data_IF_237423247181
#
_entry.id   IF_237423247181
#
_cell.length_a   1.000
_cell.length_b   1.000
_cell.length_c   1.000
_cell.angle_alpha   90.00
_cell.angle_beta   90.00
_cell.angle_gamma   90.00
#
_symmetry.space_group_name_H-M   'P 1'
#
loop_
_entity.id
_entity.type
_entity.pdbx_description
1 polymer ?
#
# COMPACT_ATOMS: atom_id res chain seq x y z
N UNK A 1 12.32 12.86 22.13
CA UNK A 1 12.00 13.20 20.86
C UNK A 1 11.41 12.07 20.45
N UNK A 2 12.43 10.76 20.28
CA UNK A 2 12.03 9.68 19.77
C UNK A 2 10.40 9.26 20.42
N UNK A 3 10.65 8.72 21.62
CA UNK A 3 9.25 8.33 22.67
C UNK A 3 8.16 8.78 22.20
N UNK A 4 8.38 10.21 21.99
CA UNK A 4 7.06 11.06 22.07
C UNK A 4 6.35 10.91 20.74
N UNK A 5 7.25 10.50 19.53
CA UNK A 5 6.75 10.77 17.98
C UNK A 5 6.26 9.03 17.99
N UNK A 6 6.44 8.31 18.86
CA UNK A 6 6.38 6.56 18.83
C UNK A 6 5.03 6.34 19.37
N UNK A 7 4.87 7.29 20.68
CA UNK A 7 3.41 7.20 21.49
C UNK A 7 2.39 7.96 20.77
N UNK A 8 2.66 8.82 19.84
CA UNK A 8 1.72 9.05 18.66
C UNK A 8 1.57 8.29 18.15
N UNK A 9 2.23 7.71 16.95
CA UNK A 9 2.17 6.87 16.14
C UNK A 9 1.25 5.68 16.39
N UNK A 10 1.27 5.16 17.97
CA UNK A 10 1.05 3.75 18.38
C UNK A 10 -0.50 4.28 18.55
N UNK A 11 -0.77 5.60 19.24
CA UNK A 11 -2.27 5.88 19.63
C UNK A 11 -2.81 6.46 18.05
N UNK A 12 -2.20 6.90 17.18
CA UNK A 12 -2.88 7.29 15.83
C UNK A 12 -3.16 5.63 15.32
N UNK A 13 -2.18 4.74 15.33
CA UNK A 13 -2.47 3.66 15.00
C UNK A 13 -3.72 2.71 15.10
N UNK A 14 -3.79 2.49 16.97
CA UNK A 14 -4.90 1.96 17.57
C UNK A 14 -6.21 2.77 16.95
N UNK A 15 -6.17 4.38 17.72
CA UNK A 15 -7.41 4.98 17.32
C UNK A 15 -8.09 4.91 15.65
N UNK A 16 -7.06 5.25 14.96
CA UNK A 16 -7.44 4.34 13.73
C UNK A 16 -8.10 3.35 12.94
N UNK A 17 -7.89 1.96 13.96
CA UNK A 17 -8.20 0.52 13.80
C UNK A 17 -9.71 0.90 14.70
N UNK A 18 -9.70 0.98 15.60
CA UNK A 18 -11.07 1.11 16.42
C UNK A 18 -12.16 2.09 15.90
N UNK A 19 -11.94 3.28 14.93
CA UNK A 19 -12.72 4.07 14.47
C UNK A 19 -13.20 3.13 13.24
N UNK A 20 -12.33 2.60 12.33
CA UNK A 20 -12.38 1.53 10.82
C UNK A 20 -12.99 0.55 11.29
N UNK A 21 -13.24 0.34 12.18
CA UNK A 21 -13.69 -1.31 13.17
C UNK A 21 -15.76 -0.64 13.49
N UNK A 22 -15.48 0.66 14.04
CA UNK A 22 -16.90 1.14 14.32
C UNK A 22 -17.74 1.41 13.19
N UNK A 23 -16.76 2.33 12.11
CA UNK A 23 -17.53 2.83 10.77
C UNK A 23 -17.91 1.38 10.05
N UNK A 24 -16.84 -0.11 9.89
CA UNK A 24 -17.59 -1.18 9.53
C UNK A 24 -18.63 -1.84 9.57
N UNK A 25 -18.58 -1.51 10.92
CA UNK A 25 -19.89 -2.32 11.50
C UNK A 25 -21.27 -1.49 11.15
N UNK A 26 -20.97 0.42 11.17
CA UNK A 26 -21.94 0.87 11.00
C UNK A 26 -22.82 0.76 8.84
N UNK A 27 -21.35 0.50 8.29
CA UNK A 27 -20.98 -0.07 7.01
C UNK A 27 -22.37 -0.81 6.69
N UNK A 28 -21.67 -2.15 7.66
CA UNK A 28 -22.31 -3.44 7.00
C UNK A 28 -23.63 -3.90 7.73
N UNK A 29 -24.30 -3.07 8.91
CA UNK A 29 -25.35 -2.42 8.68
C UNK A 29 -26.26 -1.89 7.77
N UNK A 30 -26.27 -1.23 7.55
CA UNK A 30 -26.70 -0.15 6.63
C UNK A 30 -26.72 -0.90 5.19
N UNK A 31 -25.70 -1.76 4.70
CA UNK A 31 -25.69 -2.79 3.34
C UNK A 31 -26.42 -3.69 3.48
N UNK A 32 -27.12 -4.58 4.82
CA UNK A 32 -27.27 -5.22 5.35
C UNK A 32 -29.03 -4.80 5.11
N UNK A 33 -29.33 -3.61 5.19
CA UNK A 33 -31.12 -3.41 4.84
C UNK A 33 -31.45 -3.19 3.66
N UNK A 34 -30.33 -2.23 2.78
CA UNK A 34 -30.63 -1.92 1.34
C UNK A 34 -30.31 -2.88 0.66
N UNK A 35 -30.06 -4.37 0.60
CA UNK A 35 -30.04 -5.29 -0.20
C UNK A 35 -30.65 -5.70 -1.38
N UNK A 36 -30.02 -6.13 -1.91
CA UNK A 36 -30.41 -6.43 -3.40
C UNK A 36 -30.45 -5.30 -4.75
N UNK A 37 -29.54 -4.00 -4.52
CA UNK A 37 -29.13 -3.06 -5.17
C UNK A 37 -27.94 -2.57 -5.31
N UNK A 38 -26.93 -3.62 -6.17
CA UNK A 38 -25.98 -2.95 -6.70
C UNK A 38 -25.70 -1.74 -6.86
N UNK A 39 -26.26 -0.73 -7.24
CA UNK A 39 -25.61 0.40 -7.89
C UNK A 39 -25.69 1.29 -6.07
N UNK A 40 -26.65 0.92 -5.37
CA UNK A 40 -27.09 1.88 -4.36
C UNK A 40 -25.41 1.51 -3.41
N UNK A 41 -25.77 0.06 -3.04
CA UNK A 41 -24.13 -0.33 -2.81
C UNK A 41 -22.71 -0.11 -2.72
N UNK A 42 -22.42 0.14 -4.51
CA UNK A 42 -21.51 0.93 -4.80
C UNK A 42 -21.22 2.25 -4.28
N UNK A 43 -22.54 2.97 -4.60
CA UNK A 43 -22.26 4.43 -4.15
C UNK A 43 -22.21 5.03 -2.75
N UNK A 44 -22.98 3.93 -1.56
CA UNK A 44 -22.86 4.06 -0.48
C UNK A 44 -21.19 3.37 0.36
N UNK A 45 -20.81 2.24 -0.47
CA UNK A 45 -19.42 1.75 0.02
C UNK A 45 -18.43 3.21 -0.49
N UNK A 46 -18.30 3.36 -1.44
CA UNK A 46 -18.07 5.30 -2.06
C UNK A 46 -17.79 6.42 -0.83
N UNK A 47 -18.85 6.76 -0.82
CA UNK A 47 -19.11 7.39 0.09
C UNK A 47 -18.93 7.67 1.70
N UNK A 48 -18.91 5.81 2.43
CA UNK A 48 -18.49 6.15 3.67
C UNK A 48 -17.03 5.77 3.95
N UNK A 49 -15.84 5.44 2.85
CA UNK A 49 -14.95 5.15 2.30
C UNK A 49 -14.36 7.14 2.56
N UNK A 50 -15.06 7.93 1.85
CA UNK A 50 -14.30 8.57 1.53
C UNK A 50 -14.70 9.53 3.55
N UNK A 51 -15.91 9.41 3.81
CA UNK A 51 -16.11 9.72 5.09
C UNK A 51 -15.38 9.24 6.53
N UNK A 52 -14.96 8.04 6.10
CA UNK A 52 -13.78 7.58 7.39
C UNK A 52 -12.72 7.91 7.48
N UNK A 53 -12.15 8.42 5.62
CA UNK A 53 -11.05 9.09 5.42
C UNK A 53 -11.10 10.41 6.27
N UNK A 54 -11.84 11.47 5.68
CA UNK A 54 -11.96 12.57 5.93
C UNK A 54 -12.61 12.74 7.99
N UNK A 55 -13.13 11.62 7.97
CA UNK A 55 -12.99 11.90 9.68
C UNK A 55 -12.21 11.85 10.28
N UNK A 56 -11.11 10.36 10.14
CA UNK A 56 -9.63 10.34 10.46
C UNK A 56 -8.57 11.19 10.83
N UNK A 57 -8.68 11.89 9.42
CA UNK A 57 -7.43 12.76 9.27
C UNK A 57 -8.12 14.28 9.98
N UNK A 58 -9.13 14.75 9.31
CA UNK A 58 -9.32 16.11 9.85
C UNK A 58 -9.94 16.28 11.20
N UNK A 59 -10.75 15.26 11.73
CA UNK A 59 -11.60 15.48 13.34
C UNK A 59 -10.82 14.90 14.18
N UNK A 60 -9.82 14.11 13.83
CA UNK A 60 -9.61 12.83 15.06
C UNK A 60 -7.78 12.87 14.92
N UNK A 61 -7.01 13.34 13.59
CA UNK A 61 -5.80 13.30 13.41
C UNK A 61 -4.83 12.26 13.77
N UNK A 62 -5.62 11.04 13.44
CA UNK A 62 -5.38 9.27 13.44
C UNK A 62 -5.04 9.13 12.51
N UNK A 63 -4.81 7.13 11.86
CA UNK A 63 -4.50 7.17 10.40
C UNK A 63 -5.58 6.95 9.65
N UNK A 64 -6.00 7.99 8.66
CA UNK A 64 -6.95 7.64 7.93
C UNK A 64 -6.94 6.32 7.15
N UNK A 65 -5.83 5.72 6.33
CA UNK A 65 -5.13 4.95 5.92
C UNK A 65 -5.66 3.18 6.58
N UNK A 66 -4.96 3.39 7.71
CA UNK A 66 -5.44 2.62 8.65
C UNK A 66 -7.08 2.47 8.98
N UNK A 67 -7.57 3.20 9.49
CA UNK A 67 -9.29 2.79 9.42
C UNK A 67 -9.64 2.49 8.50
N UNK A 68 -9.56 2.88 6.88
CA UNK A 68 -10.13 2.49 6.16
C UNK A 68 -9.46 0.83 5.80
N UNK A 69 -8.40 0.14 5.60
CA UNK A 69 -7.88 -0.74 5.86
C UNK A 69 -9.18 -1.93 7.14
N UNK A 70 -8.90 -1.02 7.92
CA UNK A 70 -9.47 -2.03 8.96
C UNK A 70 -11.16 -1.88 8.66
N UNK A 71 -11.51 -1.30 8.22
CA UNK A 71 -13.01 -1.02 7.73
C UNK A 71 -13.24 -2.16 6.45
N UNK A 72 -12.62 -2.16 5.62
CA UNK A 72 -12.40 -3.09 4.13
C UNK A 72 -12.01 -4.41 4.88
N UNK A 73 -11.16 -4.84 5.57
CA UNK A 73 -11.24 -5.72 6.61
C UNK A 73 -12.52 -6.86 6.91
N UNK A 74 -13.07 -5.53 7.75
CA UNK A 74 -14.44 -5.83 8.99
C UNK A 74 -15.54 -6.14 7.97
N UNK A 75 -15.37 -5.40 6.45
CA UNK A 75 -16.83 -5.56 5.45
C UNK A 75 -16.26 -7.00 5.05
N UNK A 76 -15.25 -7.25 4.65
CA UNK A 76 -14.43 -8.66 3.84
C UNK A 76 -15.40 -10.08 4.82
N UNK A 77 -14.97 -9.60 6.18
CA UNK A 77 -15.12 -10.94 7.32
C UNK A 77 -16.85 -11.13 6.77
N UNK A 78 -17.49 -10.07 6.97
CA UNK A 78 -19.19 -9.97 7.01
C UNK A 78 -19.60 -10.07 5.68
N UNK A 79 -18.83 -10.06 4.45
CA UNK A 79 -19.17 -10.22 3.13
C UNK A 79 -20.37 -11.01 2.94
N UNK A 80 -20.66 -12.41 3.22
CA UNK A 80 -21.69 -13.36 3.28
C UNK A 80 -22.75 -12.87 3.91
N UNK A 81 -23.05 -11.72 5.11
CA UNK A 81 -24.20 -11.67 5.33
C UNK A 81 -24.33 -9.93 5.27
N UNK A 82 -23.86 -9.01 3.63
CA UNK A 82 -23.89 -8.24 3.38
C UNK A 82 -24.86 -8.19 1.83
N UNK A 83 -25.00 -9.26 1.26
CA UNK A 83 -25.99 -9.39 -0.15
C UNK A 83 -25.50 -10.58 -0.92
N UNK A 84 -26.67 -10.71 -1.86
CA UNK A 84 -26.40 -12.09 -2.85
C UNK A 84 -25.58 -11.86 -3.99
N UNK A 85 -25.40 -9.85 -4.10
CA UNK A 85 -24.12 -9.61 -5.08
C UNK A 85 -22.86 -9.10 -4.70
N UNK A 86 -22.34 -10.37 -3.60
CA UNK A 86 -20.86 -9.99 -3.32
C UNK A 86 -19.85 -9.72 -4.38
N UNK A 87 -20.07 -10.85 -5.43
CA UNK A 87 -19.46 -10.74 -6.77
C UNK A 87 -19.17 -9.38 -7.63
N UNK A 88 -20.15 -9.13 -8.19
CA UNK A 88 -20.36 -7.99 -8.73
C UNK A 88 -20.06 -6.76 -7.58
N UNK A 89 -20.12 -6.62 -6.53
CA UNK A 89 -19.39 -5.60 -6.16
C UNK A 89 -18.38 -5.39 -5.51
N UNK A 90 -17.22 -6.46 -5.71
CA UNK A 90 -15.80 -6.85 -5.94
C UNK A 90 -15.31 -6.43 -6.68
N UNK A 91 -15.49 -7.23 -7.97
CA UNK A 91 -15.52 -6.90 -9.56
C UNK A 91 -15.69 -5.37 -9.60
N UNK A 92 -16.51 -4.48 -9.50
CA UNK A 92 -16.80 -3.66 -9.26
C UNK A 92 -15.53 -2.44 -8.78
N UNK A 93 -15.30 -2.70 -7.57
CA UNK A 93 -14.10 -1.99 -6.84
C UNK A 93 -12.52 -2.77 -7.21
N UNK A 94 -12.74 -3.96 -7.69
CA UNK A 94 -11.32 -3.89 -8.85
C UNK A 94 -11.30 -3.05 -10.43
N UNK A 95 -12.33 -2.71 -10.74
CA UNK A 95 -11.86 -1.75 -11.88
C UNK A 95 -11.80 -0.48 -11.22
N UNK A 96 -12.03 -0.10 -10.20
CA UNK A 96 -11.64 1.64 -9.49
C UNK A 96 -10.42 1.54 -9.71
N UNK A 97 -10.08 0.35 -8.69
CA UNK A 97 -8.26 0.10 -8.12
C UNK A 97 -7.46 0.38 -9.18
N UNK A 98 -7.90 -0.78 -10.60
CA UNK A 98 -7.49 -0.96 -11.28
C UNK A 98 -7.04 0.80 -11.96
N UNK A 99 -8.14 1.32 -12.58
CA UNK A 99 -7.92 2.74 -12.89
C UNK A 99 -7.67 3.57 -12.39
N UNK A 100 -7.68 4.02 -10.81
CA UNK A 100 -6.43 4.46 -9.91
C UNK A 100 -5.09 4.23 -9.94
N UNK A 101 -4.91 2.93 -10.43
CA UNK A 101 -3.15 2.41 -10.51
C UNK A 101 -2.62 2.87 -11.85
N UNK A 102 -3.80 3.08 -12.54
CA UNK A 102 -3.26 3.22 -13.98
C UNK A 102 -3.15 5.19 -14.21
N UNK A 103 -3.71 5.82 -13.22
CA UNK A 103 -3.53 7.18 -13.17
C UNK A 103 -2.04 7.74 -12.39
N UNK A 104 -2.33 6.85 -10.81
CA UNK A 104 -0.91 6.96 -10.29
C UNK A 104 0.34 6.44 -10.97
N UNK A 105 0.45 5.74 -11.79
CA UNK A 105 1.78 5.51 -12.62
C UNK A 105 1.74 5.85 -13.98
N UNK A 106 0.51 6.60 -14.90
CA UNK A 106 1.06 7.37 -15.64
C UNK A 106 1.02 9.03 -15.17
N UNK A 107 0.67 9.38 -13.60
CA UNK A 107 1.22 10.95 -13.08
C UNK A 107 2.66 10.65 -12.96
N UNK A 108 2.81 9.90 -12.24
CA UNK A 108 3.83 9.48 -12.04
C UNK A 108 5.36 9.84 -13.36
N UNK A 109 4.82 9.17 -13.66
CA UNK A 109 5.70 8.81 -15.20
C UNK A 109 5.71 10.12 -15.63
N UNK A 110 5.00 10.89 -15.87
CA UNK A 110 4.86 12.39 -16.63
C UNK A 110 5.40 12.80 -15.62
N UNK A 111 5.29 13.02 -14.08
CA UNK A 111 6.23 14.17 -12.92
C UNK A 111 7.31 13.96 -13.42
N UNK A 112 8.14 12.28 -13.07
CA UNK A 112 9.39 12.16 -13.41
C UNK A 112 9.88 12.75 -14.68
N UNK A 113 9.39 12.49 -15.74
CA UNK A 113 9.89 13.03 -17.43
C UNK A 113 10.22 14.83 -17.32
N UNK A 114 9.09 15.48 -16.56
CA UNK A 114 9.27 16.48 -16.91
C UNK A 114 10.00 16.71 -15.53
N UNK A 115 10.35 16.61 -14.41
CA UNK A 115 11.56 16.75 -13.44
C UNK A 115 13.00 16.35 -14.47
N UNK A 116 13.44 15.65 -15.30
CA UNK A 116 14.76 14.91 -16.20
C UNK A 116 14.78 16.36 -17.17
N UNK A 117 13.93 16.51 -17.83
CA UNK A 117 13.78 17.52 -18.59
C UNK A 117 13.83 18.63 -18.67
N UNK A 118 13.21 19.52 -17.46
CA UNK A 118 13.32 20.86 -17.00
C UNK A 118 14.42 21.38 -16.24
N UNK A 119 15.25 20.95 -15.62
CA UNK A 119 16.31 20.93 -14.99
C UNK A 119 17.44 20.26 -15.18
N UNK A 120 18.84 21.63 -15.55
CA UNK A 120 20.55 20.66 -15.38
C UNK A 120 20.54 20.41 -13.69
N UNK A 121 20.03 19.27 -13.76
CA UNK A 121 20.25 18.30 -12.38
C UNK A 121 21.66 17.55 -12.95
N UNK A 122 23.00 18.12 -11.81
CA UNK A 122 23.92 17.91 -11.64
C UNK A 122 23.70 16.16 -11.00
N UNK A 123 22.74 15.20 -12.27
CA UNK A 123 22.56 13.90 -11.68
C UNK A 123 24.04 13.23 -11.90
N UNK A 124 24.64 13.71 -10.47
CA UNK A 124 26.27 12.81 -10.71
C UNK A 124 26.06 11.07 -10.35
N UNK A 125 26.91 10.83 -11.27
CA UNK A 125 26.44 9.22 -10.98
C UNK A 125 26.57 8.37 -9.63
N UNK A 126 27.18 9.07 -8.62
CA UNK A 126 26.24 8.92 -7.48
C UNK A 126 24.85 9.01 -7.22
N UNK A 127 23.87 9.55 -7.37
CA UNK A 127 22.93 9.33 -7.08
C UNK A 127 22.39 8.30 -7.44
N UNK A 128 22.73 7.45 -8.86
CA UNK A 128 22.30 6.31 -9.44
C UNK A 128 23.12 5.11 -8.30
N UNK A 129 24.26 5.33 -7.88
CA UNK A 129 24.81 4.35 -6.77
C UNK A 129 24.04 4.49 -5.78
N UNK A 130 23.64 5.48 -4.90
CA UNK A 130 22.60 5.41 -3.86
C UNK A 130 21.27 5.26 -3.98
N UNK A 131 20.78 4.95 -5.26
CA UNK A 131 19.53 4.49 -5.29
C UNK A 131 19.74 3.00 -5.89
N UNK A 132 20.58 2.57 -5.92
CA UNK A 132 21.31 0.77 -5.86
C UNK A 132 20.88 0.82 -4.99
N UNK A 133 22.14 0.98 -3.97
CA UNK A 133 22.28 0.64 -2.74
C UNK A 133 21.36 0.62 -1.39
N UNK A 134 20.47 2.30 -1.58
CA UNK A 134 19.03 2.04 -1.68
C UNK A 134 18.11 0.69 -1.95
N UNK A 135 18.14 0.18 -2.75
CA UNK A 135 17.22 -1.22 -3.48
C UNK A 135 17.80 -2.49 -2.96
N UNK A 136 19.02 -2.60 -2.76
CA UNK A 136 19.74 -3.70 -1.63
C UNK A 136 19.19 -3.26 -0.02
N UNK A 137 19.57 -2.43 0.00
CA UNK A 137 19.63 -2.13 1.84
C UNK A 137 18.06 -2.85 1.89
N UNK A 138 17.13 -1.95 1.48
CA UNK A 138 16.07 -2.56 1.36
C UNK A 138 15.32 -4.05 1.22
N UNK A 139 15.68 -4.73 0.37
CA UNK A 139 15.65 -6.31 0.02
C UNK A 139 16.63 -6.92 1.07
N UNK A 140 17.83 -6.21 1.93
CA UNK A 140 17.90 -6.63 2.55
C UNK A 140 17.13 -6.59 4.56
N UNK A 141 16.69 -5.80 4.33
CA UNK A 141 15.85 -5.19 5.64
C UNK A 141 14.46 -5.91 5.55
N UNK A 142 13.94 -6.61 4.24
CA UNK A 142 12.54 -7.39 4.19
C UNK A 142 13.75 -8.90 4.50
N UNK A 143 14.58 -9.10 4.05
CA UNK A 143 15.36 -10.57 3.97
C UNK A 143 15.23 -10.81 5.90
N UNK A 144 15.61 -9.66 6.29
CA UNK A 144 16.08 -9.70 7.57
C UNK A 144 14.41 -9.91 8.78
N UNK A 145 13.95 -9.52 8.55
CA UNK A 145 12.32 -8.89 8.94
C UNK A 145 11.79 -10.39 8.83
N UNK A 146 11.83 -11.06 7.40
CA UNK A 146 11.05 -12.58 7.24
C UNK A 146 11.58 -13.11 7.87
N UNK A 147 13.20 -13.51 7.99
CA UNK A 147 14.10 -14.42 8.91
C UNK A 147 13.91 -14.49 9.92
N UNK A 148 13.51 -13.00 10.84
CA UNK A 148 13.41 -12.99 12.28
C UNK A 148 11.27 -13.74 12.82
N UNK A 149 11.22 -13.16 11.80
CA UNK A 149 9.65 -13.74 11.89
C UNK A 149 9.77 -15.30 11.70
N UNK A 150 10.06 -15.68 11.07
CA UNK A 150 10.32 -17.34 10.46
C UNK A 150 9.60 -18.07 11.59
N UNK A 151 11.67 -18.52 13.03
CA UNK A 151 10.58 -18.87 14.44
C UNK A 151 9.26 -18.82 14.85
N UNK A 152 8.76 -17.34 14.27
CA UNK A 152 8.06 -16.89 15.54
C UNK A 152 6.21 -17.53 14.71
N UNK A 153 6.83 -17.62 13.22
CA UNK A 153 5.69 -18.39 12.33
C UNK A 153 5.40 -19.71 12.42
N UNK A 154 6.70 -20.55 12.55
CA UNK A 154 6.88 -21.71 13.17
C UNK A 154 6.14 -22.45 13.85
N UNK A 155 6.33 -20.91 15.13
CA UNK A 155 5.84 -21.46 16.33
C UNK A 155 4.08 -21.45 16.70
N UNK A 156 4.03 -20.76 15.70
CA UNK A 156 2.18 -20.54 15.36
C UNK A 156 1.36 -21.56 14.64
N UNK A 157 2.32 -22.80 14.60
CA UNK A 157 1.49 -23.93 13.71
C UNK A 157 1.74 -23.81 12.01
N UNK A 158 1.80 -22.54 11.85
CA UNK A 158 1.98 -22.95 10.44
C UNK A 158 3.60 -23.03 9.65
N UNK A 159 3.59 -24.53 9.22
CA UNK A 159 4.69 -25.07 8.35
C UNK A 159 5.14 -24.35 7.50
N UNK A 160 5.56 -22.73 7.46
CA UNK A 160 6.57 -22.69 6.37
C UNK A 160 7.22 -23.38 5.50
N UNK A 161 7.64 -23.61 4.54
CA UNK A 161 9.13 -24.06 4.23
C UNK A 161 10.29 -23.46 3.91
N UNK A 162 11.57 -23.13 3.70
CA UNK A 162 12.42 -22.56 4.13
C UNK A 162 12.33 -21.94 2.67
N UNK A 163 11.42 -22.57 1.60
CA UNK A 163 11.57 -22.17 0.20
C UNK A 163 10.58 -21.19 -0.23
N UNK A 164 9.52 -21.41 0.66
CA UNK A 164 8.49 -20.26 1.21
C UNK A 164 8.23 -19.04 1.61
N UNK A 165 9.97 -18.89 2.98
CA UNK A 165 9.89 -18.13 3.12
C UNK A 165 11.00 -17.19 2.27
N UNK A 166 11.86 -17.70 1.26
CA UNK A 166 12.76 -16.74 -0.11
C UNK A 166 11.83 -16.19 -0.56
N UNK A 167 10.48 -16.35 -0.85
CA UNK A 167 9.31 -16.28 -2.35
C UNK A 167 8.70 -15.48 -1.49
N UNK A 168 8.47 -15.42 0.20
CA UNK A 168 7.80 -14.48 0.61
C UNK A 168 8.49 -12.98 1.01
N UNK A 169 9.77 -13.31 1.13
CA UNK A 169 11.14 -12.21 1.19
C UNK A 169 11.05 -11.57 -0.27
N UNK A 170 10.82 -12.20 -1.38
CA UNK A 170 11.28 -11.82 -2.78
C UNK A 170 9.97 -11.22 -3.32
N UNK A 171 9.26 -11.62 -3.18
CA UNK A 171 7.43 -10.97 -3.68
C UNK A 171 7.10 -9.51 -3.30
N UNK A 172 7.53 -9.42 -2.43
CA UNK A 172 6.63 -8.10 -2.06
C UNK A 172 7.58 -6.62 -2.67
N UNK A 173 7.05 -6.62 -3.93
CA UNK A 173 6.49 -5.46 -5.42
C UNK A 173 6.57 -4.14 -4.76
N UNK A 174 7.42 -2.88 -4.55
CA UNK A 174 7.15 -1.32 -3.90
C UNK A 174 6.40 -0.70 -4.88
N UNK A 175 5.45 -0.27 -4.91
CA UNK A 175 4.75 -0.23 -6.63
C UNK A 175 3.91 0.91 -5.73
N UNK A 176 2.74 1.34 -6.17
CA UNK A 176 1.55 2.23 -6.14
C UNK A 176 1.50 2.97 -5.19
N UNK A 177 1.59 2.69 -3.75
CA UNK A 177 1.70 3.27 -2.68
C UNK A 177 2.86 3.87 -2.20
N UNK A 178 4.01 3.71 -2.40
CA UNK A 178 5.11 4.21 -2.74
C UNK A 178 5.27 5.60 -3.60
N UNK A 179 4.30 5.16 -5.03
CA UNK A 179 4.55 6.18 -5.49
C UNK A 179 3.10 7.31 -5.56
N UNK A 180 2.10 7.23 -4.95
CA UNK A 180 1.34 7.70 -4.61
C UNK A 180 2.07 9.07 -3.44
N UNK A 181 2.90 8.32 -2.39
CA UNK A 181 3.65 8.71 -1.24
C UNK A 181 4.48 9.99 -2.11
N UNK A 182 4.97 10.00 -2.57
CA UNK A 182 6.14 10.71 -3.12
C UNK A 182 5.45 11.49 -3.94
N UNK A 183 4.82 11.33 -4.95
CA UNK A 183 4.03 12.63 -5.39
C UNK A 183 3.34 13.37 -4.28
N UNK A 184 2.56 13.06 -3.11
CA UNK A 184 2.30 14.19 -1.72
C UNK A 184 3.25 14.55 -1.69
N UNK A 185 4.74 13.99 -1.38
CA UNK A 185 5.90 14.92 -0.89
C UNK A 185 6.25 15.66 -2.23
N UNK A 186 5.86 15.72 -3.03
CA UNK A 186 6.45 16.36 -4.33
C UNK A 186 5.22 17.63 -4.39
N UNK A 187 4.25 17.65 -4.41
CA UNK A 187 3.32 19.00 -4.29
C UNK A 187 3.44 19.57 -3.17
N UNK A 188 3.70 19.21 -1.54
CA UNK A 188 4.06 20.26 -0.64
C UNK A 188 5.23 20.89 -0.95
N UNK A 189 4.61 22.19 -0.59
CA UNK A 189 5.69 23.17 -0.90
C UNK A 189 5.79 23.46 0.23
N UNK A 190 5.78 23.05 1.05
CA UNK A 190 6.85 23.34 2.44
C UNK A 190 7.99 22.75 2.63
N UNK A 191 8.30 21.81 1.37
CA UNK A 191 9.65 20.97 1.54
C UNK A 191 10.47 21.27 0.02
N UNK A 192 11.59 22.00 0.59
CA UNK A 192 12.56 22.41 -0.09
C UNK A 192 12.45 21.81 -1.74
N UNK A 193 12.78 22.63 -2.88
CA UNK A 193 12.69 21.82 -4.18
C UNK A 193 13.42 20.67 -4.86
N UNK A 194 14.53 20.82 -4.38
CA UNK A 194 15.82 19.76 -4.67
C UNK A 194 15.43 18.45 -3.80
N UNK A 195 14.99 18.60 -2.39
CA UNK A 195 14.56 17.40 -1.58
C UNK A 195 13.58 16.51 -2.20
N UNK A 196 12.62 17.39 -2.55
CA UNK A 196 11.47 16.85 -3.45
C UNK A 196 11.94 16.27 -4.85
N UNK A 197 12.70 16.55 -5.41
CA UNK A 197 12.83 15.72 -6.73
C UNK A 197 13.60 14.86 -6.82
N UNK A 198 14.68 14.98 -5.53
CA UNK A 198 15.83 14.11 -4.88
C UNK A 198 14.97 12.58 -4.49
N UNK A 199 14.24 12.91 -3.88
CA UNK A 199 13.30 11.88 -3.37
C UNK A 199 12.05 11.45 -4.15
N UNK A 200 11.63 12.11 -5.35
CA UNK A 200 11.28 11.44 -6.45
C UNK A 200 11.59 10.85 -6.99
N UNK A 201 13.32 11.21 -7.42
CA UNK A 201 14.32 10.51 -8.21
C UNK A 201 14.27 8.50 -7.80
N UNK A 202 15.08 8.88 -6.33
CA UNK A 202 15.25 7.74 -6.01
C UNK A 202 13.46 6.79 -5.51
N UNK A 203 12.61 7.16 -5.11
CA UNK A 203 11.74 6.63 -4.71
C UNK A 203 11.14 5.71 -6.29
N UNK A 204 10.98 6.63 -7.44
CA UNK A 204 10.60 5.99 -8.45
C UNK A 204 11.71 5.10 -9.14
N UNK A 205 13.08 5.13 -9.25
CA UNK A 205 13.98 4.43 -9.48
C UNK A 205 14.08 2.86 -8.74
N UNK A 206 13.59 2.79 -7.62
CA UNK A 206 13.53 1.94 -6.32
C UNK A 206 12.04 1.20 -7.16
N UNK A 207 11.22 1.51 -7.27
CA UNK A 207 9.92 1.04 -8.17
C UNK A 207 10.10 0.36 -9.14
N UNK A 208 10.82 0.69 -10.27
CA UNK A 208 10.98 0.64 -11.43
C UNK A 208 12.06 -0.68 -11.58
N UNK A 209 13.23 -0.69 -10.56
CA UNK A 209 13.84 -1.80 -10.68
C UNK A 209 13.14 -2.78 -9.97
N UNK A 210 12.17 -2.64 -8.56
CA UNK A 210 11.64 -3.69 -8.31
C UNK A 210 10.32 -4.28 -9.03
N UNK A 211 10.04 -3.57 -9.75
CA UNK A 211 9.18 -4.20 -10.61
C UNK A 211 9.39 -4.70 -11.96
N UNK A 212 10.65 -4.10 -12.71
CA UNK A 212 11.21 -5.07 -14.03
C UNK A 212 12.36 -6.60 -13.02
N UNK A 213 12.86 -6.36 -12.04
CA UNK A 213 13.80 -8.07 -11.27
C UNK A 213 12.74 -7.99 -11.05
N UNK A 214 12.28 -7.52 -9.44
CA UNK A 214 11.16 -8.76 -8.83
C UNK A 214 10.31 -8.86 -9.29
N UNK A 215 9.20 -8.22 -10.20
CA UNK A 215 8.59 -8.56 -11.21
C UNK A 215 8.67 -10.02 -12.43
N UNK A 216 9.79 -9.61 -12.92
CA UNK A 216 10.27 -10.95 -13.62
C UNK A 216 11.04 -11.91 -13.02
N UNK A 217 11.51 -11.91 -12.14
CA UNK A 217 12.14 -12.76 -11.21
C UNK A 217 10.91 -13.59 -10.10
N UNK A 218 10.22 -12.89 -9.71
CA UNK A 218 8.84 -13.74 -9.20
C UNK A 218 8.34 -14.81 -10.31
N UNK A 219 8.33 -14.76 -11.29
CA UNK A 219 7.37 -15.54 -12.02
C UNK A 219 8.15 -17.05 -12.23
N UNK A 220 9.37 -16.58 -12.55
CA UNK A 220 10.61 -17.76 -12.69
C UNK A 220 10.37 -18.20 -11.41
N UNK A 221 11.18 -17.74 -10.29
CA UNK A 221 11.10 -18.12 -8.88
C UNK A 221 10.26 -19.35 -8.57
N UNK A 222 8.81 -19.18 -8.49
CA UNK A 222 8.14 -19.52 -8.15
C UNK A 222 8.23 -21.46 -9.15
N UNK A 223 8.52 -20.68 -10.35
CA UNK A 223 8.49 -22.39 -11.40
C UNK A 223 9.80 -22.92 -11.07
N UNK A 224 10.98 -22.09 -10.67
CA UNK A 224 12.09 -23.17 -9.84
C UNK A 224 12.45 -23.72 -8.71
N UNK A 225 11.46 -23.27 -7.41
CA UNK A 225 11.19 -23.70 -6.32
C UNK A 225 9.66 -24.95 -6.41
N UNK A 226 9.46 -24.97 -7.41
CA UNK A 226 8.19 -26.32 -7.75
C UNK A 226 7.22 -26.03 -6.23
N UNK A 227 6.66 -25.21 -6.29
CA UNK A 227 5.15 -24.95 -5.45
C UNK A 227 4.24 -24.75 -6.35
N UNK A 228 3.93 -26.15 -7.06
CA UNK A 228 2.76 -26.95 -7.60
C UNK A 228 1.83 -27.35 -6.09
N UNK A 229 0.72 -26.54 -5.24
CA UNK A 229 0.11 -27.02 -4.59
C UNK A 229 -0.88 -26.04 -4.54
#
# INVERSE_FOLDING_TARGET
MKKIFQCLSFFSCIGGTLLGLFCGFICVFILKRINNHLKIEITITFGIAYLVFYVADVELGVSAVLSLISMGLYMSKHRYCISNAQLPLAESWKIIVFVVNILIFTLSGLTIAHSFVGIETTLTSRDIVIALVLYLLIHASRALIVGVLYPVITWSGMHLNRNECVIFAWSGLRGRTALALVLLVYLDSKIPRATRERLLFHISMIVLLTLIINGISSKFLVKMLDLHR
#
